data_IF_253369142983
#
_entry.id   IF_253369142983
#
_cell.length_a   1.000
_cell.length_b   1.000
_cell.length_c   1.000
_cell.angle_alpha   90.00
_cell.angle_beta   90.00
_cell.angle_gamma   90.00
#
_symmetry.space_group_name_H-M   'P 1'
#
loop_
_entity.id
_entity.type
_entity.pdbx_description
1 polymer ?
#
# COMPACT_ATOMS: atom_id res chain seq x y z
N UNK A 1 -13.24 2.03 10.48
CA UNK A 1 -13.23 1.79 9.47
C UNK A 1 -14.89 1.29 8.49
N UNK A 2 -15.24 1.79 7.71
CA UNK A 2 -16.69 1.23 7.15
C UNK A 2 -16.27 1.02 5.51
N UNK A 3 -15.70 1.24 4.85
CA UNK A 3 -15.80 0.72 3.17
C UNK A 3 -14.12 0.06 2.99
N UNK A 4 -13.63 -0.37 3.79
CA UNK A 4 -12.12 -0.68 3.66
C UNK A 4 -12.15 -2.28 5.20
N UNK A 5 -11.54 -3.61 4.83
CA UNK A 5 -10.91 -4.30 5.91
C UNK A 5 -9.69 -4.92 5.75
N UNK A 6 -9.03 -5.42 6.86
CA UNK A 6 -7.35 -5.96 6.93
C UNK A 6 -7.67 -7.30 7.04
N UNK A 7 -7.24 -8.33 6.02
CA UNK A 7 -7.19 -9.62 5.99
C UNK A 7 -6.57 -10.44 5.79
N UNK A 8 -5.88 -12.02 5.49
CA UNK A 8 -5.20 -12.01 5.17
C UNK A 8 -4.44 -12.18 3.62
N UNK A 9 -3.72 -11.76 3.12
CA UNK A 9 -3.21 -11.61 1.50
C UNK A 9 -3.03 -12.76 0.85
N UNK A 10 -2.99 -12.99 -0.73
CA UNK A 10 -2.56 -13.76 -1.60
C UNK A 10 -1.12 -13.09 -2.25
N UNK A 11 -1.04 -11.74 -1.89
CA UNK A 11 0.33 -11.13 -1.89
C UNK A 11 1.24 -11.71 -1.14
N UNK A 12 1.16 -11.36 -0.03
CA UNK A 12 1.64 -10.93 0.61
C UNK A 12 1.18 -10.84 2.47
N UNK A 13 1.55 -11.52 3.68
CA UNK A 13 1.22 -11.02 4.71
C UNK A 13 -0.41 -11.03 4.79
N UNK A 14 -0.77 -9.11 5.12
CA UNK A 14 -1.88 -8.75 5.18
C UNK A 14 -2.66 -8.42 4.14
N UNK A 15 -3.07 -7.94 3.70
CA UNK A 15 -3.88 -6.89 2.88
C UNK A 15 -5.01 -6.47 3.22
N UNK A 16 -5.42 -4.96 2.39
CA UNK A 16 -6.36 -4.41 2.63
C UNK A 16 -6.94 -4.22 1.57
N UNK A 17 -9.06 -4.85 1.70
CA UNK A 17 -9.80 -5.33 1.11
C UNK A 17 -11.11 -4.46 1.03
N UNK A 18 -11.48 -4.28 -0.37
CA UNK A 18 -12.60 -3.20 -0.37
C UNK A 18 -13.93 -4.15 0.33
N UNK A 19 -15.01 -3.53 1.25
CA UNK A 19 -16.38 -3.96 2.11
C UNK A 19 -17.20 -3.64 0.69
N UNK A 20 -16.99 -2.58 -0.12
CA UNK A 20 -18.11 -2.44 -1.31
C UNK A 20 -17.56 -1.87 -2.03
N UNK A 21 -18.52 -2.16 -3.53
CA UNK A 21 -18.08 -1.19 -4.61
C UNK A 21 -17.15 0.11 -4.49
N UNK A 22 -16.37 0.23 -5.33
CA UNK A 22 -15.57 2.04 -5.88
C UNK A 22 -15.63 1.96 -6.90
N UNK A 23 -16.32 3.87 -7.19
CA UNK A 23 -16.08 4.00 -8.80
C UNK A 23 -14.29 4.18 -9.08
N UNK A 24 -13.82 4.93 -10.15
CA UNK A 24 -12.54 5.58 -10.64
C UNK A 24 -12.87 6.75 -10.09
N UNK A 25 -11.89 7.05 -9.22
CA UNK A 25 -11.75 8.51 -8.84
C UNK A 25 -12.01 8.36 -7.34
N UNK A 26 -12.61 7.37 -6.53
CA UNK A 26 -12.70 7.47 -5.02
C UNK A 26 -12.04 7.29 -4.44
N UNK A 27 -11.75 8.34 -3.38
CA UNK A 27 -11.07 7.71 -1.97
C UNK A 27 -11.27 6.53 -1.26
N UNK A 28 -10.55 5.69 -1.57
CA UNK A 28 -10.75 4.38 -0.52
C UNK A 28 -10.04 4.67 0.70
N UNK A 29 -8.74 4.99 0.93
CA UNK A 29 -8.48 5.14 2.58
C UNK A 29 -7.38 6.61 2.18
N UNK A 30 -7.81 7.04 2.97
CA UNK A 30 -7.57 8.59 3.54
C UNK A 30 -6.41 7.98 4.95
N UNK A 31 -4.64 8.32 4.57
CA UNK A 31 -3.82 7.96 5.54
C UNK A 31 -4.02 8.58 6.47
N UNK A 32 -3.47 8.04 7.79
CA UNK A 32 -3.28 9.14 9.38
C UNK A 32 -1.86 8.20 10.06
N UNK A 33 -0.45 8.81 8.69
CA UNK A 33 0.60 7.53 9.09
C UNK A 33 0.99 9.22 10.89
N UNK A 34 2.01 8.40 11.36
CA UNK A 34 2.03 9.05 12.68
C UNK A 34 3.41 9.81 12.44
N UNK A 35 3.68 10.84 12.81
CA UNK A 35 5.03 11.85 12.58
C UNK A 35 5.87 11.29 13.68
N UNK A 36 6.94 10.76 12.80
CA UNK A 36 8.00 10.59 13.83
C UNK A 36 9.41 11.06 13.45
N UNK A 37 10.44 11.26 14.67
CA UNK A 37 11.65 11.72 14.18
C UNK A 37 12.60 10.96 13.26
N UNK A 38 13.87 11.64 13.00
CA UNK A 38 14.80 10.75 12.27
C UNK A 38 15.51 9.66 13.17
N UNK A 39 15.70 9.91 14.39
CA UNK A 39 16.42 8.74 15.75
C UNK A 39 15.23 7.94 15.69
N UNK A 40 14.07 8.21 15.84
CA UNK A 40 12.97 7.16 16.12
C UNK A 40 12.73 6.28 15.02
N UNK A 41 12.84 6.58 13.63
CA UNK A 41 13.14 5.96 12.67
C UNK A 41 14.27 4.83 12.52
N UNK A 42 15.25 5.83 12.67
CA UNK A 42 16.87 4.88 12.40
C UNK A 42 16.88 3.94 13.68
N UNK A 43 15.69 3.80 14.67
CA UNK A 43 15.78 2.98 16.04
C UNK A 43 14.74 1.93 15.33
N UNK A 44 13.78 1.76 14.72
CA UNK A 44 13.45 0.85 14.37
C UNK A 44 14.30 0.04 13.09
N UNK A 45 14.35 -1.25 13.45
CA UNK A 45 15.31 -2.27 12.74
C UNK A 45 14.59 -3.22 12.56
N UNK A 46 14.32 -3.82 11.02
CA UNK A 46 13.99 -5.15 10.03
C UNK A 46 12.74 -4.15 10.17
N UNK A 47 11.78 -5.64 9.57
CA UNK A 47 10.32 -5.60 8.47
C UNK A 47 9.17 -4.25 8.73
N UNK A 48 9.40 -3.48 9.90
CA UNK A 48 8.96 -2.26 10.68
C UNK A 48 8.93 -1.02 9.53
N UNK A 49 10.64 -1.11 9.01
CA UNK A 49 11.31 -0.07 7.84
C UNK A 49 10.54 0.26 6.83
N UNK A 50 9.54 -1.18 6.50
CA UNK A 50 9.14 -0.68 5.14
C UNK A 50 7.66 -0.28 5.39
N UNK A 51 7.41 -0.05 7.00
CA UNK A 51 6.18 1.52 7.03
C UNK A 51 6.82 2.95 7.28
N UNK A 52 7.61 3.07 7.25
CA UNK A 52 8.00 4.67 7.29
C UNK A 52 8.27 5.19 5.56
N UNK A 53 7.19 6.11 5.95
CA UNK A 53 6.89 6.93 4.47
C UNK A 53 7.92 8.37 4.92
N UNK A 54 8.80 8.76 3.71
CA UNK A 54 9.71 9.77 3.58
C UNK A 54 9.13 10.68 2.68
N UNK A 55 8.82 12.10 3.22
CA UNK A 55 8.17 12.97 2.47
C UNK A 55 9.30 14.07 2.78
N UNK A 56 9.98 14.82 1.67
CA UNK A 56 10.87 15.51 2.13
C UNK A 56 12.07 15.59 2.94
N UNK A 57 11.58 16.48 4.32
CA UNK A 57 12.66 15.72 5.54
C UNK A 57 11.96 15.57 6.39
N UNK A 58 10.72 15.10 6.21
CA UNK A 58 9.73 14.20 7.39
C UNK A 58 9.31 12.81 7.24
N UNK A 59 9.62 12.52 8.47
CA UNK A 59 8.99 10.20 8.42
C UNK A 59 8.23 10.67 9.25
N UNK A 60 7.51 9.71 8.79
CA UNK A 60 5.99 8.93 8.64
C UNK A 60 6.04 7.75 9.08
N UNK A 61 5.33 7.13 10.48
CA UNK A 61 5.00 5.69 10.36
C UNK A 61 3.71 5.64 10.09
N UNK A 62 3.32 4.41 9.32
CA UNK A 62 2.37 4.37 8.62
C UNK A 62 1.22 3.66 9.24
N UNK A 63 0.55 3.58 9.78
CA UNK A 63 -0.54 2.50 10.62
C UNK A 63 -1.40 1.49 9.98
N UNK A 64 -2.66 0.84 10.59
CA UNK A 64 -3.36 0.15 10.22
C UNK A 64 -4.55 1.30 9.37
N UNK A 65 -4.95 0.99 8.16
CA UNK A 65 -4.86 -0.09 7.35
C UNK A 65 -3.53 0.47 6.54
N UNK A 66 -3.19 1.71 6.49
CA UNK A 66 -2.32 1.60 5.05
C UNK A 66 -1.10 1.32 5.11
N UNK A 67 -0.47 0.82 6.12
CA UNK A 67 0.43 -0.31 6.23
C UNK A 67 0.73 -1.50 5.88
N UNK A 68 -1.36 -2.06 5.28
CA UNK A 68 -1.16 -3.63 4.69
C UNK A 68 -1.59 -2.97 2.92
N UNK A 69 -0.97 -2.20 2.71
CA UNK A 69 -1.95 -2.10 1.30
C UNK A 69 -0.55 -2.64 0.53
N UNK A 70 -1.29 -3.46 -0.35
CA UNK A 70 0.19 -4.12 -1.07
C UNK A 70 0.68 -4.00 -2.53
N UNK A 71 1.87 -4.02 -2.46
CA UNK A 71 2.56 -3.95 -4.18
C UNK A 71 1.54 -4.92 -5.12
N UNK A 72 1.42 -3.64 -6.41
CA UNK A 72 0.85 -4.38 -7.60
C UNK A 72 1.56 -3.96 -8.79
N UNK A 73 1.67 -4.25 -9.49
CA UNK A 73 2.23 -3.89 -11.08
C UNK A 73 1.19 -3.05 -11.92
N UNK A 74 -0.30 -3.74 -11.84
CA UNK A 74 -1.04 -3.84 -11.84
C UNK A 74 -2.18 -2.72 -11.25
N UNK A 75 -1.75 -2.07 -10.18
CA UNK A 75 -2.62 -1.34 -8.98
C UNK A 75 -3.68 -0.74 -10.11
N UNK A 76 -3.97 -0.82 -8.43
CA UNK A 76 -5.95 -0.56 -8.86
C UNK A 76 -6.02 0.52 -8.31
N UNK A 77 -5.38 1.30 -7.37
CA UNK A 77 -4.94 2.90 -7.19
C UNK A 77 -3.92 3.48 -7.49
N UNK A 78 -4.17 4.87 -6.95
CA UNK A 78 -2.49 5.82 -6.86
C UNK A 78 -2.74 6.79 -5.81
N UNK A 79 -1.58 6.63 -5.37
CA UNK A 79 -1.49 8.12 -4.14
C UNK A 79 -1.71 9.37 -4.84
N UNK A 80 -2.27 10.52 -4.01
CA UNK A 80 -2.08 11.36 -4.02
C UNK A 80 -2.72 11.97 -2.13
N UNK A 81 -2.07 13.27 -2.05
CA UNK A 81 -2.73 13.73 -0.42
C UNK A 81 -2.63 12.87 0.51
N UNK A 82 -1.79 11.70 1.00
CA UNK A 82 -1.99 10.83 1.88
C UNK A 82 -3.08 9.98 1.77
N UNK A 83 -3.80 9.51 0.22
CA UNK A 83 -4.87 9.01 0.29
C UNK A 83 -4.43 7.80 -0.87
N UNK A 84 -5.21 6.78 -0.48
CA UNK A 84 -5.05 5.70 -1.87
C UNK A 84 -6.85 6.12 -2.85
N UNK A 85 -6.57 6.26 -4.04
CA UNK A 85 -7.98 7.01 -4.75
C UNK A 85 -7.47 5.70 -5.85
N UNK A 86 -8.70 5.43 -6.45
CA UNK A 86 -9.30 4.32 -7.12
C UNK A 86 -8.92 4.97 -8.71
N UNK A 87 -7.94 4.08 -9.72
CA UNK A 87 -7.31 4.14 -10.59
C UNK A 87 -8.50 3.50 -11.50
N UNK A 88 -9.87 2.87 -11.39
CA UNK A 88 -10.07 1.94 -11.68
C UNK A 88 -11.41 1.50 -10.95
N UNK A 89 -13.10 0.88 -11.69
CA UNK A 89 -13.87 0.26 -10.73
C UNK A 89 -13.39 -0.73 -10.00
N UNK A 90 -13.56 -0.49 -8.23
CA UNK A 90 -13.56 -1.81 -7.67
C UNK A 90 -14.65 -2.13 -7.00
N UNK A 91 -14.55 -3.63 -6.62
CA UNK A 91 -15.46 -4.65 -6.63
C UNK A 91 -15.40 -4.98 -5.51
N UNK A 92 -16.49 -4.50 -4.26
CA UNK A 92 -16.66 -5.28 -3.00
C UNK A 92 -15.57 -7.12 -3.10
N UNK A 93 -14.43 -6.84 -2.06
CA UNK A 93 -13.66 -8.02 -1.75
C UNK A 93 -12.28 -8.29 -2.84
N UNK A 94 -12.15 -6.78 -3.88
CA UNK A 94 -11.04 -6.83 -4.38
C UNK A 94 -10.00 -6.72 -3.32
N UNK A 95 -8.65 -6.91 -3.32
CA UNK A 95 -7.68 -6.54 -2.78
C UNK A 95 -7.29 -5.10 -3.51
N UNK A 96 -7.01 -3.86 -2.29
CA UNK A 96 -6.62 -2.39 -2.41
C UNK A 96 -5.04 -2.53 -2.66
N UNK A 97 -4.80 -2.31 -4.09
CA UNK A 97 -2.96 -2.32 -3.90
C UNK A 97 -2.44 -1.07 -4.78
N UNK A 98 -1.48 -0.63 -4.18
CA UNK A 98 -0.60 0.56 -4.89
C UNK A 98 0.48 0.24 -5.61
N UNK A 99 1.07 1.17 -6.40
CA UNK A 99 2.28 1.11 -7.10
C UNK A 99 2.82 2.28 -6.09
N UNK A 100 4.00 1.40 -5.65
CA UNK A 100 5.07 2.25 -4.70
C UNK A 100 6.63 2.47 -5.43
N UNK A 101 6.25 2.63 -6.59
CA UNK A 101 7.44 2.86 -7.58
C UNK A 101 8.91 2.30 -7.25
N UNK A 102 8.50 1.08 -6.84
CA UNK A 102 9.94 0.35 -6.46
C UNK A 102 10.96 -0.10 -7.85
N UNK A 103 11.79 0.97 -7.92
CA UNK A 103 12.70 0.93 -8.71
C UNK A 103 13.52 -0.53 -8.78
N UNK A 104 13.13 -1.61 -9.83
CA UNK A 104 13.80 -3.15 -9.71
C UNK A 104 14.99 -2.80 -9.72
N UNK A 105 15.57 -2.74 -8.43
CA UNK A 105 17.01 -3.55 -7.62
C UNK A 105 16.83 -5.00 -8.16
N UNK A 106 17.83 -5.44 -8.90
CA UNK A 106 17.45 -7.10 -9.25
C UNK A 106 17.24 -7.79 -8.15
N UNK A 107 17.17 -7.53 -7.06
CA UNK A 107 16.32 -8.60 -5.68
C UNK A 107 15.06 -8.82 -5.27
N UNK A 108 14.13 -7.70 -5.96
CA UNK A 108 12.87 -7.72 -5.60
C UNK A 108 12.16 -8.89 -6.27
N UNK A 109 11.69 -9.71 -5.82
CA UNK A 109 10.51 -10.71 -6.33
C UNK A 109 8.94 -10.69 -6.35
N UNK A 110 8.70 -10.42 -7.04
CA UNK A 110 7.38 -9.37 -6.85
C UNK A 110 5.98 -10.80 -7.01
N UNK A 111 5.38 -10.56 -5.96
CA UNK A 111 4.54 -11.63 -5.61
C UNK A 111 2.64 -11.32 -6.45
N UNK A 112 2.89 -9.98 -6.86
CA UNK A 112 1.14 -9.49 -6.83
C UNK A 112 0.30 -10.53 -8.37
N UNK A 113 0.94 -11.76 -8.82
CA UNK A 113 0.14 -12.10 -9.63
C UNK A 113 -0.59 -11.71 -10.83
N UNK A 114 -0.40 -10.28 -11.06
CA UNK A 114 -0.69 -9.15 -12.58
C UNK A 114 0.53 -10.37 -13.63
N UNK A 115 -0.68 -10.62 -14.56
CA UNK A 115 0.02 -10.80 -16.00
C UNK A 115 1.09 -10.18 -16.54
N UNK A 116 0.57 -9.10 -16.24
CA UNK A 116 2.09 -7.79 -16.68
C UNK A 116 3.00 -7.41 -16.03
N UNK A 117 3.24 -8.38 -14.92
CA UNK A 117 4.11 -8.35 -13.89
C UNK A 117 5.42 -8.50 -14.75
N UNK A 118 6.33 -7.69 -14.38
CA UNK A 118 7.99 -7.64 -15.16
C UNK A 118 8.58 -8.12 -14.43
N UNK A 119 8.43 -8.58 -13.24
CA UNK A 119 9.76 -8.74 -11.96
C UNK A 119 9.07 -10.22 -11.71
N UNK A 120 8.24 -11.07 -11.67
CA UNK A 120 8.11 -12.51 -11.47
C UNK A 120 8.46 -13.06 -10.81
N UNK A 121 8.13 -13.88 -9.29
CA UNK A 121 8.67 -15.24 -8.81
C UNK A 121 8.82 -16.03 -10.17
#
# INVERSE_FOLDING_TARGET
MKDVEVKKSKIIGKGVFAVRDFKKGEVILKWNPKPITKAEADKLTDIKDDYVLHVGRKYFLQQAPEKYVNYSCESNTFTNNFSDIANRDIKKGEEITSDYGYESTNSFKCKCGSKKCKNKL
#
